data_IF_335487024920
#
_entry.id   IF_335487024920
#
_cell.length_a   1.000
_cell.length_b   1.000
_cell.length_c   1.000
_cell.angle_alpha   90.00
_cell.angle_beta   90.00
_cell.angle_gamma   90.00
#
_symmetry.space_group_name_H-M   'P 1'
#
loop_
_entity.id
_entity.type
_entity.pdbx_description
1 polymer ?
#
# COMPACT_ATOMS: atom_id res chain seq x y z
N UNK A 1 15.43 15.80 14.76
CA UNK A 1 15.11 15.18 12.71
C UNK A 1 13.58 16.29 12.60
N UNK A 2 13.10 17.30 11.79
CA UNK A 2 11.87 18.12 11.86
C UNK A 2 10.88 17.05 10.56
N UNK A 3 9.72 17.01 10.91
CA UNK A 3 8.82 16.36 10.02
C UNK A 3 8.35 17.24 8.60
N UNK A 4 8.46 16.66 7.13
CA UNK A 4 8.58 17.61 6.17
C UNK A 4 7.50 17.55 5.90
N UNK A 5 6.31 16.89 6.26
CA UNK A 5 4.58 17.20 6.34
C UNK A 5 4.14 18.16 7.36
N UNK A 6 4.59 17.79 8.20
CA UNK A 6 3.56 19.14 9.63
C UNK A 6 4.94 20.27 10.16
N UNK A 7 6.50 20.49 9.67
CA UNK A 7 7.37 21.53 10.14
C UNK A 7 7.83 20.92 11.57
N UNK A 8 7.13 20.09 12.03
CA UNK A 8 6.89 19.94 13.31
C UNK A 8 8.80 19.12 13.90
N UNK A 9 8.88 19.34 15.14
CA UNK A 9 9.99 18.46 15.55
C UNK A 9 9.82 17.18 16.01
N UNK A 10 10.84 15.52 16.42
CA UNK A 10 10.74 14.84 16.77
C UNK A 10 10.00 13.51 15.56
N UNK A 11 9.85 13.52 14.08
CA UNK A 11 10.18 13.33 13.28
C UNK A 11 11.22 11.67 13.27
N UNK A 12 10.94 10.84 13.55
CA UNK A 12 11.68 9.29 13.77
C UNK A 12 11.62 8.77 12.79
N UNK A 13 10.53 8.91 11.29
CA UNK A 13 10.52 8.07 10.45
C UNK A 13 11.36 8.59 9.10
N UNK A 14 12.23 7.73 8.30
CA UNK A 14 13.43 8.69 7.58
C UNK A 14 12.70 7.87 6.19
N UNK A 15 13.18 8.25 4.84
CA UNK A 15 13.03 7.84 3.19
C UNK A 15 13.99 7.05 3.78
N UNK A 16 13.92 6.12 3.30
CA UNK A 16 14.46 5.23 2.32
C UNK A 16 15.42 5.58 1.12
N UNK A 17 14.88 6.04 0.53
CA UNK A 17 15.41 6.30 -1.07
C UNK A 17 16.99 6.52 -0.88
N UNK A 18 17.96 6.39 -1.26
CA UNK A 18 19.31 6.95 -1.42
C UNK A 18 19.37 8.42 -1.89
N UNK A 19 20.14 9.08 -0.94
CA UNK A 19 20.05 10.72 -0.69
C UNK A 19 18.78 11.28 -0.37
N UNK A 20 17.79 10.76 -0.31
CA UNK A 20 16.75 11.62 0.07
C UNK A 20 16.83 11.87 1.79
N UNK A 21 16.76 13.19 2.19
CA UNK A 21 16.49 13.62 4.03
C UNK A 21 15.68 13.80 4.12
N UNK A 22 14.29 13.16 3.79
CA UNK A 22 12.94 14.28 3.95
C UNK A 22 12.52 12.95 5.08
N UNK A 23 12.27 13.41 6.59
CA UNK A 23 11.68 12.36 7.57
C UNK A 23 10.69 13.07 7.93
N UNK A 24 9.84 12.13 8.40
CA UNK A 24 8.01 12.45 8.53
C UNK A 24 8.02 11.91 10.52
N UNK A 25 7.22 11.92 11.00
CA UNK A 25 6.54 11.76 11.86
C UNK A 25 5.20 10.24 11.34
N UNK A 26 5.25 9.16 12.04
CA UNK A 26 4.41 8.05 11.42
C UNK A 26 3.33 8.56 10.92
N UNK A 27 2.01 8.81 12.19
CA UNK A 27 1.15 9.58 11.71
C UNK A 27 1.08 10.51 10.27
N UNK A 28 2.01 11.28 10.32
CA UNK A 28 2.06 12.30 9.13
C UNK A 28 2.32 11.85 8.14
N UNK A 29 3.11 10.74 7.84
CA UNK A 29 3.28 9.92 6.82
C UNK A 29 2.02 9.56 6.22
N UNK A 30 1.42 8.57 7.08
CA UNK A 30 0.04 8.04 6.25
C UNK A 30 -0.86 9.22 5.87
N UNK A 31 -1.19 10.39 6.39
CA UNK A 31 -1.92 11.37 5.76
C UNK A 31 -1.03 12.38 4.63
N UNK A 32 0.31 12.31 4.52
CA UNK A 32 0.53 12.63 2.99
C UNK A 32 1.14 11.48 2.63
N UNK A 33 0.31 10.39 2.50
CA UNK A 33 0.28 9.13 1.80
C UNK A 33 2.01 8.22 1.17
N UNK A 34 2.73 8.83 2.37
CA UNK A 34 4.26 7.96 2.73
C UNK A 34 3.98 6.32 2.70
N UNK A 35 4.74 5.93 2.40
CA UNK A 35 4.67 4.13 2.35
C UNK A 35 5.85 3.63 3.07
N UNK A 36 4.95 2.82 4.48
CA UNK A 36 6.01 2.01 5.18
C UNK A 36 5.99 0.56 5.32
N UNK A 37 6.97 -0.15 4.72
CA UNK A 37 6.94 -1.61 4.55
C UNK A 37 6.66 -2.03 6.01
N UNK A 38 6.20 -3.25 6.25
CA UNK A 38 6.75 -3.96 7.22
C UNK A 38 7.18 -5.19 7.17
N UNK A 39 7.97 -5.22 6.15
CA UNK A 39 8.65 -6.81 5.99
C UNK A 39 10.54 -6.46 5.83
N UNK A 40 11.51 -7.18 5.71
CA UNK A 40 12.49 -6.85 5.60
C UNK A 40 13.14 -5.90 6.14
N UNK A 41 13.71 -5.10 6.60
CA UNK A 41 14.65 -3.70 6.41
C UNK A 41 13.43 -2.53 7.10
N UNK A 42 12.22 -2.78 6.92
CA UNK A 42 11.21 -1.92 7.69
C UNK A 42 11.51 -0.50 6.89
N UNK A 43 11.35 -0.55 5.78
CA UNK A 43 11.67 0.86 5.40
C UNK A 43 10.43 2.04 4.98
N UNK A 44 10.50 2.66 5.20
CA UNK A 44 9.79 4.09 4.68
C UNK A 44 9.68 4.54 3.87
N UNK A 45 9.15 5.29 2.87
CA UNK A 45 9.67 6.45 1.64
C UNK A 45 8.45 7.52 1.77
N UNK A 46 9.10 8.10 1.06
CA UNK A 46 7.95 9.76 1.15
C UNK A 46 7.08 9.48 0.23
N UNK A 47 6.44 10.87 0.01
CA UNK A 47 5.31 10.79 -0.88
C UNK A 47 6.13 10.75 -2.47
N UNK A 48 7.04 11.09 -2.88
CA UNK A 48 7.59 11.34 -4.12
C UNK A 48 8.82 9.96 -3.86
N UNK A 49 8.38 9.48 -3.21
CA UNK A 49 9.52 8.44 -3.42
C UNK A 49 9.04 6.49 -2.84
N UNK A 50 8.04 6.59 -2.55
CA UNK A 50 6.81 5.45 -2.26
C UNK A 50 7.03 4.39 -3.68
N UNK A 51 6.56 3.28 -3.78
CA UNK A 51 6.73 2.59 -4.81
C UNK A 51 5.21 2.98 -5.26
N UNK A 52 5.13 2.70 -6.44
CA UNK A 52 3.69 2.49 -7.49
C UNK A 52 3.75 1.08 -7.66
N UNK A 53 2.42 0.42 -7.90
CA UNK A 53 2.10 -0.63 -9.36
C UNK A 53 2.26 0.01 -10.36
N UNK A 54 3.29 -1.20 -11.10
CA UNK A 54 3.69 -0.57 -12.43
C UNK A 54 3.14 -2.02 -13.20
N UNK A 55 1.29 -2.82 -12.78
CA UNK A 55 0.93 -3.23 -13.73
C UNK A 55 -0.08 -2.70 -14.68
N UNK A 56 0.09 -3.13 -15.79
CA UNK A 56 -0.62 -2.20 -17.23
C UNK A 56 -1.75 -3.05 -16.52
N UNK A 57 -3.14 -2.30 -15.74
CA UNK A 57 -4.64 -3.00 -15.94
C UNK A 57 -5.04 -2.21 -16.41
N UNK A 58 -5.54 -2.94 -17.47
CA UNK A 58 -6.87 -2.55 -18.32
C UNK A 58 -8.01 -2.33 -17.26
N UNK A 59 -8.34 -0.93 -17.30
CA UNK A 59 -10.24 -0.69 -17.14
C UNK A 59 -10.68 -1.36 -17.82
N UNK A 60 -11.84 -1.95 -18.11
CA UNK A 60 -12.65 -2.20 -19.37
C UNK A 60 -14.09 -1.85 -18.27
N UNK A 61 -14.47 -0.63 -17.93
CA UNK A 61 -15.74 0.32 -17.38
C UNK A 61 -15.51 0.59 -16.19
N UNK A 62 -16.66 0.79 -15.52
CA UNK A 62 -16.55 0.63 -14.15
C UNK A 62 -16.03 -0.08 -12.80
N UNK A 63 -14.56 0.53 -12.50
CA UNK A 63 -14.14 -0.63 -11.05
C UNK A 63 -14.87 -0.80 -9.76
N UNK A 64 -15.45 -1.44 -9.39
CA UNK A 64 -15.69 -1.73 -7.99
C UNK A 64 -14.71 -2.16 -7.02
N UNK A 65 -14.26 -2.16 -5.77
CA UNK A 65 -13.86 -2.57 -4.65
C UNK A 65 -14.07 -3.71 -4.86
N UNK A 66 -13.46 -5.24 -4.91
CA UNK A 66 -14.24 -6.09 -4.51
C UNK A 66 -14.39 -6.96 -3.00
N UNK A 67 -14.33 -5.94 -1.87
CA UNK A 67 -14.49 -6.17 -0.07
C UNK A 67 -15.46 -5.06 0.29
N UNK A 68 -15.84 -4.14 -0.51
CA UNK A 68 -16.95 -2.76 -0.02
C UNK A 68 -18.34 -2.91 -1.41
N UNK A 69 -17.43 -3.56 -2.37
CA UNK A 69 -18.67 -2.91 -3.74
C UNK A 69 -18.75 -1.71 -4.64
N UNK A 70 -18.04 -0.72 -3.99
CA UNK A 70 -17.83 0.46 -4.05
C UNK A 70 -17.13 1.10 -5.03
N UNK A 71 -16.91 1.99 -5.81
CA UNK A 71 -16.29 2.77 -7.22
C UNK A 71 -14.64 2.57 -6.31
N UNK A 72 -13.88 2.67 -7.22
CA UNK A 72 -12.57 2.58 -7.20
C UNK A 72 -11.76 3.79 -8.19
N UNK A 73 -10.95 4.46 -7.65
CA UNK A 73 -10.35 5.61 -8.83
C UNK A 73 -10.17 4.64 -10.17
N UNK A 74 -10.67 5.36 -11.08
CA UNK A 74 -9.95 5.27 -12.46
C UNK A 74 -8.76 4.76 -13.27
N UNK A 75 -7.87 4.81 -12.12
CA UNK A 75 -6.22 4.92 -12.19
C UNK A 75 -5.61 4.17 -11.06
N UNK A 76 -4.59 3.77 -10.89
CA UNK A 76 -3.82 2.71 -9.57
C UNK A 76 -2.83 4.39 -8.94
N UNK A 77 -3.06 4.14 -7.95
CA UNK A 77 -3.13 5.49 -7.03
C UNK A 77 -2.36 5.08 -5.77
N UNK A 78 -2.58 5.37 -5.00
CA UNK A 78 -2.05 5.27 -2.94
C UNK A 78 -3.36 4.74 -2.54
N UNK A 79 -4.67 5.09 -3.07
CA UNK A 79 -5.78 4.76 -2.57
C UNK A 79 -6.55 3.49 -3.51
N UNK A 80 -6.08 3.18 -4.16
CA UNK A 80 -6.66 2.36 -5.62
C UNK A 80 -5.47 1.80 -6.35
N UNK A 81 -5.68 0.21 -5.79
CA UNK A 81 -4.62 -0.90 -5.79
C UNK A 81 -5.10 -2.28 -6.76
N UNK A 82 -4.66 -3.17 -7.51
CA UNK A 82 -5.29 -3.81 -8.12
C UNK A 82 -4.25 -5.21 -7.69
N UNK A 83 -4.81 -6.61 -7.74
CA UNK A 83 -4.06 -7.55 -7.83
C UNK A 83 -2.74 -7.96 -9.06
N UNK A 84 -2.16 -7.93 -8.49
CA UNK A 84 -0.88 -8.20 -9.96
C UNK A 84 -1.18 -9.20 -10.52
N UNK A 85 -1.44 -10.52 -10.64
CA UNK A 85 -1.85 -12.06 -10.70
C UNK A 85 -2.90 -12.06 -11.82
N UNK A 86 -3.89 -11.31 -11.58
CA UNK A 86 -5.05 -11.65 -12.47
C UNK A 86 -5.71 -10.39 -12.90
N UNK A 87 -5.25 -8.73 -12.41
CA UNK A 87 -5.25 -7.30 -12.56
C UNK A 87 -6.42 -7.08 -13.18
N UNK A 88 -7.85 -7.89 -12.57
CA UNK A 88 -9.19 -8.03 -12.59
C UNK A 88 -9.49 -7.25 -11.23
N UNK A 89 -8.83 -7.65 -10.21
CA UNK A 89 -9.41 -7.71 -8.79
C UNK A 89 -8.83 -5.96 -8.58
N UNK A 90 -9.97 -5.10 -8.29
CA UNK A 90 -9.76 -3.86 -7.76
C UNK A 90 -10.11 -3.76 -6.24
N UNK A 91 -9.14 -2.78 -5.55
CA UNK A 91 -9.62 -2.24 -3.82
C UNK A 91 -9.34 -1.25 -3.54
N UNK A 92 -9.60 -0.52 -2.73
CA UNK A 92 -9.28 0.77 -2.33
C UNK A 92 -8.34 0.23 -0.68
N UNK A 93 -7.36 0.98 -0.91
CA UNK A 93 -6.00 0.46 0.10
C UNK A 93 -6.57 0.36 1.17
N UNK A 94 -7.54 1.26 2.16
CA UNK A 94 -7.77 0.45 3.24
C UNK A 94 -8.95 -0.86 3.56
N UNK A 95 -9.61 -0.99 2.52
CA UNK A 95 -10.29 -1.77 2.54
C UNK A 95 -9.61 -3.08 2.53
N UNK A 96 -8.23 -3.22 1.57
CA UNK A 96 -7.32 -4.31 1.97
C UNK A 96 -6.51 -4.35 2.70
N UNK A 97 -6.15 -3.35 3.86
CA UNK A 97 -5.41 -3.61 4.30
C UNK A 97 -6.21 -3.82 6.00
N UNK A 98 -7.97 -3.80 6.30
CA UNK A 98 -8.58 -4.60 6.42
C UNK A 98 -8.78 -6.12 6.53
N UNK A 99 -8.55 -6.31 5.33
CA UNK A 99 -9.06 -7.83 4.84
C UNK A 99 -7.41 -8.60 5.58
N UNK A 100 -6.49 -7.91 5.08
CA UNK A 100 -5.24 -8.17 5.65
C UNK A 100 -4.93 -8.36 7.10
N UNK A 101 -5.77 -7.35 7.95
CA UNK A 101 -5.46 -7.51 9.25
C UNK A 101 -5.90 -8.66 9.92
N UNK A 102 -7.46 -9.22 9.24
CA UNK A 102 -8.09 -10.19 9.60
C UNK A 102 -7.78 -11.46 9.26
N UNK A 103 -7.06 -11.63 7.64
CA UNK A 103 -6.67 -12.95 7.47
C UNK A 103 -5.40 -13.25 7.85
N UNK A 104 -4.12 -12.81 8.19
CA UNK A 104 -3.28 -12.84 8.57
C UNK A 104 -2.19 -13.43 7.26
N UNK A 105 -1.18 -13.50 7.71
CA UNK A 105 -0.11 -14.21 6.61
C UNK A 105 -0.75 -15.38 6.20
N UNK A 106 -1.11 -16.33 6.75
CA UNK A 106 -1.25 -17.50 6.21
C UNK A 106 -3.15 -17.40 5.43
N UNK A 107 -3.80 -16.71 5.17
CA UNK A 107 -4.78 -16.77 4.50
C UNK A 107 -4.78 -15.72 3.53
N UNK A 108 -4.06 -14.43 3.38
CA UNK A 108 -4.13 -13.26 2.92
C UNK A 108 -2.96 -13.61 1.50
N UNK A 109 -4.71 -13.55 0.80
CA UNK A 109 -4.39 -13.96 -1.00
C UNK A 109 -5.28 -13.11 -1.53
N UNK A 110 -5.29 -13.25 -2.98
CA UNK A 110 -6.25 -11.86 -3.62
C UNK A 110 -7.79 -12.66 -3.45
N UNK A 111 -8.97 -12.35 -2.79
CA UNK A 111 -10.34 -12.70 -2.78
C UNK A 111 -10.62 -13.60 -4.26
N UNK A 112 -10.34 -13.42 -5.46
CA UNK A 112 -10.94 -13.58 -7.19
C UNK A 112 -10.42 -14.81 -7.78
N UNK A 113 -9.00 -14.75 -7.80
CA UNK A 113 -7.81 -15.89 -8.03
C UNK A 113 -7.21 -16.47 -7.64
N UNK A 114 -7.24 -16.21 -5.90
CA UNK A 114 -6.68 -16.91 -4.71
C UNK A 114 -4.96 -17.34 -4.92
N UNK A 115 -4.61 -16.16 -5.85
CA UNK A 115 -3.37 -16.37 -5.97
C UNK A 115 -2.58 -15.45 -4.43
N UNK A 116 -1.47 -16.35 -3.80
CA UNK A 116 -0.84 -15.44 -2.63
C UNK A 116 0.61 -15.31 -2.76
N UNK A 117 1.00 -15.84 -4.20
CA UNK A 117 2.78 -15.83 -4.63
C UNK A 117 3.50 -14.26 -5.31
N UNK A 118 1.91 -13.74 -6.07
CA UNK A 118 2.58 -12.56 -6.50
C UNK A 118 1.41 -11.55 -5.53
N UNK A 119 0.24 -11.89 -4.74
CA UNK A 119 -0.16 -10.93 -4.65
C UNK A 119 0.52 -10.42 -3.26
N UNK A 120 0.84 -11.32 -2.37
CA UNK A 120 1.20 -11.25 -0.75
C UNK A 120 2.58 -10.04 -1.24
N UNK A 121 3.64 -10.25 -1.84
CA UNK A 121 4.45 -9.34 -1.85
C UNK A 121 4.43 -8.14 -2.67
N UNK A 122 3.75 -7.77 -3.44
CA UNK A 122 2.66 -6.67 -3.96
C UNK A 122 2.50 -5.56 -2.79
N UNK A 123 1.34 -6.51 -2.27
CA UNK A 123 0.33 -5.82 -1.19
C UNK A 123 1.95 -5.58 0.00
N UNK A 124 2.13 -6.33 0.18
CA UNK A 124 3.61 -6.00 1.01
C UNK A 124 4.49 -4.37 0.87
N UNK A 125 5.21 -4.41 -0.71
CA UNK A 125 5.81 -3.45 -1.19
C UNK A 125 5.06 -2.35 -1.04
N UNK A 126 3.64 -2.35 -1.25
CA UNK A 126 2.81 -1.24 -1.19
C UNK A 126 2.93 -0.74 0.30
N UNK A 127 2.74 -1.68 1.14
CA UNK A 127 3.14 -1.12 2.39
C UNK A 127 1.39 -1.69 3.15
N UNK A 128 1.14 -2.65 2.99
CA UNK A 128 0.00 -3.67 3.14
C UNK A 128 0.40 -4.26 5.11
N UNK A 129 0.28 -3.63 6.08
CA UNK A 129 0.47 -4.54 7.20
C UNK A 129 -0.13 -6.37 7.11
N UNK A 130 0.62 -6.88 7.00
CA UNK A 130 -0.27 -8.49 7.18
C UNK A 130 0.56 -8.44 8.63
N UNK A 131 -0.08 -9.25 9.85
CA UNK A 131 -0.10 -9.85 10.87
C UNK A 131 0.41 -11.36 10.80
N UNK A 132 1.18 -12.10 11.56
CA UNK A 132 1.03 -13.36 11.95
C UNK A 132 0.19 -13.66 12.59
N UNK A 133 -0.69 -14.14 12.26
CA UNK A 133 -2.71 -14.77 13.59
C UNK A 133 -1.98 -16.04 12.58
#
# INVERSE_FOLDING_TARGET
QRCYVCGERGATVTCGHKGCKRSFHFPCGREDSCISQFIGLYRSFCREHRPEQTVQAQQDGDTCCLLCLEPVEEKLSFTTMVCPACMHSWFHRDCIQQQALRAGIFCFQCPLCKDSERFLPEMYNMGIRVPVR
#
